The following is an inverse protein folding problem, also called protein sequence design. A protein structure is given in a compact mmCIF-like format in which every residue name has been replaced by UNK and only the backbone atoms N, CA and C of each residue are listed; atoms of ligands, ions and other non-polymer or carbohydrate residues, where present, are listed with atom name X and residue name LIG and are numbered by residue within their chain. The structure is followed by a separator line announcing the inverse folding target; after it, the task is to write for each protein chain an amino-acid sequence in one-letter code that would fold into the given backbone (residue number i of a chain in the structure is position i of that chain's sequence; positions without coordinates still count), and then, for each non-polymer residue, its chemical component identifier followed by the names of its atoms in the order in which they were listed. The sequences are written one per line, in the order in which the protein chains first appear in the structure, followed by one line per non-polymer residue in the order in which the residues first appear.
data_IF_439149816971
#
_entry.id   IF_439149816971
#
_cell.length_a   1.000
_cell.length_b   1.000
_cell.length_c   1.000
_cell.angle_alpha   90.00
_cell.angle_beta   90.00
_cell.angle_gamma   90.00
#
_symmetry.space_group_name_H-M   'P 1'
#
loop_
_entity.id
_entity.type
_entity.pdbx_description
1 polymer ?
#
# COMPACT_ATOMS: atom_id res chain seq x y z
N UNK A 1 17.84 19.72 26.80
CA UNK A 1 18.73 18.74 28.09
C UNK A 1 17.44 17.44 28.30
N UNK A 2 17.23 16.53 28.57
CA UNK A 2 16.09 15.01 29.37
C UNK A 2 17.09 14.25 30.08
N UNK A 3 16.51 13.65 31.11
CA UNK A 3 16.71 13.09 31.77
C UNK A 3 16.24 11.43 31.96
N UNK A 4 17.32 10.44 31.11
CA UNK A 4 16.57 9.58 31.45
C UNK A 4 17.14 8.23 32.46
N UNK A 5 16.50 8.18 33.15
CA UNK A 5 17.08 7.39 34.65
C UNK A 5 18.17 8.54 35.33
N UNK A 6 18.88 7.72 35.22
CA UNK A 6 20.56 8.46 35.94
C UNK A 6 21.03 9.14 34.68
N UNK A 7 21.29 9.15 33.30
CA UNK A 7 21.64 9.66 31.99
C UNK A 7 20.84 10.55 31.55
N UNK A 8 22.03 11.83 31.55
CA UNK A 8 21.93 12.99 31.07
C UNK A 8 22.12 13.03 29.71
N UNK A 9 21.02 13.14 28.64
CA UNK A 9 20.86 13.42 26.94
C UNK A 9 20.25 14.59 26.41
N UNK A 10 20.92 14.75 25.13
CA UNK A 10 20.29 16.49 24.79
C UNK A 10 19.56 15.83 23.41
N UNK A 11 18.85 16.40 23.35
CA UNK A 11 17.77 16.37 22.05
C UNK A 11 17.48 17.64 21.73
N UNK A 12 17.20 17.66 20.34
CA UNK A 12 17.36 18.71 19.39
C UNK A 12 16.49 18.61 17.93
N UNK A 13 15.86 19.43 17.68
CA UNK A 13 15.49 19.38 16.01
C UNK A 13 16.19 19.40 15.00
N UNK A 14 17.35 20.11 15.70
CA UNK A 14 18.23 20.70 14.45
C UNK A 14 18.94 19.23 14.28
N UNK A 15 20.48 19.25 13.19
CA UNK A 15 21.05 18.07 12.95
C UNK A 15 21.99 18.12 13.89
N UNK A 16 22.64 17.41 14.69
CA UNK A 16 22.84 17.03 15.92
C UNK A 16 24.24 15.99 16.33
N UNK A 17 25.08 15.70 16.78
CA UNK A 17 26.39 14.50 16.79
C UNK A 17 25.98 13.54 17.64
N UNK A 18 26.31 12.43 17.66
CA UNK A 18 25.89 11.37 18.52
C UNK A 18 25.55 11.68 19.77
N UNK A 19 25.91 12.87 20.98
CA UNK A 19 25.45 13.44 22.05
C UNK A 19 24.70 14.15 21.93
N UNK A 20 23.66 14.72 20.36
CA UNK A 20 22.46 15.45 20.75
C UNK A 20 22.97 16.78 20.43
N UNK A 21 24.11 17.46 20.63
CA UNK A 21 24.44 18.36 20.65
C UNK A 21 24.41 19.46 19.09
N UNK A 22 23.83 20.14 18.80
CA UNK A 22 23.75 20.86 17.62
C UNK A 22 25.22 21.36 16.64
N UNK A 23 24.92 20.25 15.51
CA UNK A 23 25.92 20.55 14.45
C UNK A 23 25.87 21.14 13.22
N UNK A 24 26.61 21.72 12.24
CA UNK A 24 26.54 22.14 10.93
C UNK A 24 27.30 21.26 9.83
N UNK A 25 28.10 20.57 10.68
CA UNK A 25 29.22 19.70 9.91
C UNK A 25 29.11 19.13 8.60
N UNK A 26 29.42 19.03 7.47
CA UNK A 26 28.46 18.37 6.48
C UNK A 26 29.06 16.27 6.65
N UNK A 27 29.91 16.29 7.38
CA UNK A 27 29.77 15.07 7.46
C UNK A 27 29.46 14.55 8.72
N UNK A 28 29.13 15.34 9.53
CA UNK A 28 28.53 14.55 10.99
C UNK A 28 26.81 14.48 10.20
N UNK A 29 26.64 15.71 9.34
CA UNK A 29 25.15 15.40 8.91
C UNK A 29 24.54 14.41 8.13
N UNK A 30 25.98 13.51 6.69
CA UNK A 30 25.57 13.18 5.99
C UNK A 30 25.82 11.39 6.95
N UNK A 31 26.40 11.34 7.53
CA UNK A 31 26.51 10.16 8.68
C UNK A 31 25.06 10.10 9.53
N UNK A 32 24.58 10.84 9.80
CA UNK A 32 23.73 10.88 10.66
C UNK A 32 22.55 10.84 10.12
N UNK A 33 22.14 11.50 8.92
CA UNK A 33 21.24 11.10 7.92
C UNK A 33 20.87 10.15 7.31
N UNK A 34 21.95 9.11 7.01
CA UNK A 34 22.45 7.70 6.75
C UNK A 34 22.32 7.14 7.41
N UNK A 35 22.50 6.99 8.63
CA UNK A 35 22.03 6.26 9.95
C UNK A 35 20.31 6.16 9.95
N UNK A 36 20.06 7.54 10.29
CA UNK A 36 17.99 7.88 10.19
C UNK A 36 17.49 6.63 9.05
N UNK A 37 18.01 6.93 7.79
CA UNK A 37 17.19 6.30 6.59
C UNK A 37 17.83 5.07 6.28
N UNK A 38 18.95 4.62 7.28
CA UNK A 38 19.25 2.88 7.37
C UNK A 38 17.97 2.15 8.19
N UNK A 39 17.42 3.00 8.89
CA UNK A 39 16.51 2.17 9.76
C UNK A 39 15.41 1.86 8.94
N UNK A 40 14.95 2.62 8.15
CA UNK A 40 14.01 2.24 7.28
C UNK A 40 14.38 1.02 6.51
N UNK A 41 15.57 0.90 5.93
CA UNK A 41 15.91 -0.20 5.10
C UNK A 41 15.89 -1.23 6.00
N UNK A 42 16.33 -1.09 7.45
CA UNK A 42 16.65 -2.12 8.24
C UNK A 42 14.76 -2.99 8.45
N UNK A 43 13.68 -2.04 8.29
CA UNK A 43 12.45 -2.22 8.67
C UNK A 43 12.18 -2.99 7.64
N UNK A 44 12.28 -3.33 6.14
CA UNK A 44 11.60 -4.04 4.94
C UNK A 44 12.70 -5.37 5.23
N UNK A 45 14.21 -5.64 6.05
CA UNK A 45 14.24 -6.90 6.07
C UNK A 45 14.13 -7.42 7.24
N UNK A 46 13.65 -6.65 8.35
CA UNK A 46 13.24 -7.60 10.14
C UNK A 46 11.97 -7.67 9.90
N UNK A 47 10.94 -6.66 9.24
CA UNK A 47 10.04 -7.10 8.97
C UNK A 47 9.04 -8.19 8.21
N UNK A 48 8.57 -9.27 8.62
CA UNK A 48 8.29 -10.46 7.65
C UNK A 48 7.62 -9.84 6.41
N UNK A 49 7.54 -10.84 5.45
CA UNK A 49 6.96 -10.10 3.75
C UNK A 49 5.76 -10.14 4.07
N UNK A 50 5.31 -11.08 5.06
CA UNK A 50 3.21 -11.06 4.88
C UNK A 50 2.67 -10.42 5.65
N UNK A 51 3.53 -9.55 6.64
CA UNK A 51 3.27 -8.39 7.64
C UNK A 51 3.59 -7.14 6.59
N UNK A 52 4.19 -6.82 5.87
CA UNK A 52 4.56 -5.60 4.82
C UNK A 52 3.19 -5.99 3.83
N UNK A 53 3.28 -7.20 3.12
CA UNK A 53 2.31 -7.19 1.80
C UNK A 53 2.06 -8.73 1.51
N UNK A 54 0.72 -8.69 1.91
CA UNK A 54 -0.34 -10.66 1.04
C UNK A 54 -0.45 -10.47 0.07
N UNK A 55 -0.25 -11.67 -0.74
CA UNK A 55 -1.09 -11.79 -1.96
C UNK A 55 -1.97 -13.39 -1.33
N UNK A 56 -3.00 -12.45 -1.47
CA UNK A 56 -4.11 -13.95 -0.96
C UNK A 56 -4.84 -14.24 -2.62
N UNK A 57 -4.98 -15.40 -2.59
CA UNK A 57 -5.91 -16.34 -4.09
C UNK A 57 -4.38 -16.49 -4.78
N UNK A 58 -5.15 -17.33 -5.77
CA UNK A 58 -3.86 -17.74 -7.31
C UNK A 58 -3.16 -16.25 -8.11
N UNK A 59 -1.27 -16.25 -7.45
CA UNK A 59 -0.87 -15.50 -8.16
C UNK A 59 -1.17 -15.24 -9.82
N UNK A 60 -1.88 -16.41 -10.54
CA UNK A 60 -1.94 -16.65 -11.71
C UNK A 60 -3.57 -16.25 -12.57
N UNK A 61 -4.15 -15.76 -11.09
CA UNK A 61 -5.52 -15.17 -11.47
C UNK A 61 -6.07 -13.83 -12.60
N UNK A 62 -6.83 -13.95 -13.15
CA UNK A 62 -7.19 -13.21 -14.38
C UNK A 62 -7.36 -11.65 -13.55
N UNK A 63 -7.83 -11.27 -12.34
CA UNK A 63 -7.76 -10.12 -11.77
C UNK A 63 -7.18 -10.18 -10.43
N UNK A 64 -6.39 -9.31 -10.01
CA UNK A 64 -6.08 -8.72 -9.27
C UNK A 64 -6.24 -7.05 -8.58
N UNK A 65 -6.96 -8.00 -7.55
CA UNK A 65 -7.08 -6.47 -6.43
C UNK A 65 -6.26 -5.76 -6.09
N UNK A 66 -5.91 -4.72 -5.94
CA UNK A 66 -4.83 -3.96 -5.06
C UNK A 66 -5.49 -3.31 -3.93
N UNK A 67 -5.40 -3.18 -2.88
CA UNK A 67 -6.06 -2.42 -1.93
C UNK A 67 -5.41 -2.75 -0.37
N UNK A 68 -5.83 -1.70 0.57
CA UNK A 68 -5.69 -1.50 2.00
C UNK A 68 -6.28 -1.36 2.71
N UNK A 69 -6.33 -1.42 3.89
CA UNK A 69 -6.92 -0.77 5.13
C UNK A 69 -8.40 -2.15 5.13
N UNK A 70 -9.68 -1.25 5.30
CA UNK A 70 -10.83 -1.74 5.69
C UNK A 70 -11.39 -2.76 4.72
N UNK A 71 -10.96 -2.56 3.37
CA UNK A 71 -11.55 -3.07 2.15
C UNK A 71 -11.28 -4.51 1.82
N UNK A 72 -10.55 -5.29 2.64
CA UNK A 72 -9.71 -6.70 2.51
C UNK A 72 -11.03 -7.58 3.32
N UNK A 73 -11.92 -7.52 3.84
CA UNK A 73 -13.17 -8.13 3.96
C UNK A 73 -13.77 -8.77 2.53
N UNK A 74 -14.42 -6.87 2.52
CA UNK A 74 -15.43 -7.01 1.11
C UNK A 74 -14.53 -7.97 -0.27
N UNK A 75 -13.46 -7.34 -0.21
CA UNK A 75 -12.46 -7.61 -1.77
C UNK A 75 -12.71 -9.78 -1.53
N UNK A 76 -12.10 -10.12 -0.41
CA UNK A 76 -12.45 -11.65 -0.45
C UNK A 76 -13.89 -11.66 -0.41
N UNK A 77 -15.22 -11.05 0.02
CA UNK A 77 -16.39 -11.70 -0.30
C UNK A 77 -16.48 -11.62 -1.69
N UNK A 78 -16.20 -10.83 -2.79
CA UNK A 78 -16.09 -10.62 -4.25
C UNK A 78 -15.23 -11.68 -5.10
N UNK A 79 -14.62 -12.46 -4.10
CA UNK A 79 -13.54 -13.05 -5.02
C UNK A 79 -13.97 -14.51 -5.25
N UNK A 80 -14.62 -14.50 -3.94
CA UNK A 80 -15.71 -16.01 -3.71
C UNK A 80 -16.86 -16.09 -4.79
N UNK A 81 -17.54 -14.56 -4.99
CA UNK A 81 -18.62 -14.53 -5.89
C UNK A 81 -18.08 -14.78 -7.37
N UNK A 82 -16.87 -14.18 -7.80
CA UNK A 82 -16.45 -14.26 -9.23
C UNK A 82 -16.18 -15.79 -9.33
N UNK A 83 -15.35 -16.20 -8.28
CA UNK A 83 -15.11 -18.23 -8.61
C UNK A 83 -16.04 -18.91 -8.54
N UNK A 84 -17.36 -18.27 -8.24
CA UNK A 84 -18.66 -18.98 -8.36
C UNK A 84 -19.04 -19.18 -10.09
N UNK A 85 -18.47 -17.79 -10.91
CA UNK A 85 -19.04 -17.74 -12.48
C UNK A 85 -17.62 -17.71 -13.36
N UNK A 86 -16.25 -18.77 -12.62
CA UNK A 86 -15.14 -19.21 -13.16
C UNK A 86 -14.41 -18.34 -13.74
N UNK A 87 -14.69 -17.26 -13.01
CA UNK A 87 -13.38 -15.82 -12.78
C UNK A 87 -12.75 -15.93 -12.04
N UNK A 88 -11.46 -16.07 -12.52
CA UNK A 88 -10.30 -16.11 -11.05
C UNK A 88 -9.80 -15.02 -11.01
N UNK A 89 -9.87 -14.44 -9.56
CA UNK A 89 -9.64 -13.15 -8.40
C UNK A 89 -8.60 -13.26 -7.84
N UNK A 90 -7.27 -12.54 -7.46
CA UNK A 90 -6.66 -12.33 -5.86
C UNK A 90 -6.06 -10.90 -5.55
N UNK A 91 -6.03 -10.95 -4.55
CA UNK A 91 -5.82 -9.59 -3.76
C UNK A 91 -4.29 -9.73 -3.45
N UNK A 92 -3.92 -8.51 -3.99
CA UNK A 92 -2.57 -8.17 -3.16
C UNK A 92 -2.78 -6.93 -2.23
N UNK A 93 -2.75 -7.04 -1.17
CA UNK A 93 -3.47 -6.11 0.44
C UNK A 93 -2.04 -5.92 0.96
N UNK A 94 -2.23 -4.41 1.01
CA UNK A 94 -0.49 -4.04 1.25
C UNK A 94 -0.82 -3.53 3.15
N UNK A 95 -0.31 -3.64 3.64
CA UNK A 95 -0.17 -3.45 5.01
C UNK A 95 1.20 -2.37 5.53
N UNK A 96 2.34 -2.11 4.45
CA UNK A 96 3.12 -1.67 4.88
C UNK A 96 3.19 -0.14 3.72
N UNK A 97 2.92 1.18 4.02
CA UNK A 97 3.09 1.91 3.17
C UNK A 97 4.29 2.34 2.72
N UNK A 98 5.25 2.79 4.23
CA UNK A 98 6.34 3.42 4.39
C UNK A 98 7.49 2.98 5.46
N UNK A 99 8.66 2.09 5.04
CA UNK A 99 9.01 2.15 3.59
C UNK A 99 8.32 1.34 2.61
N UNK A 100 8.38 1.62 1.16
CA UNK A 100 7.56 1.09 0.39
C UNK A 100 8.10 -0.19 0.14
N UNK A 101 7.55 -1.54 -0.17
CA UNK A 101 8.24 -2.65 0.04
C UNK A 101 8.17 -3.04 -1.52
N UNK A 102 8.86 -2.28 -2.47
CA UNK A 102 9.04 -2.76 -4.17
C UNK A 102 9.23 -3.87 -5.00
N UNK A 103 10.00 -4.51 -3.69
CA UNK A 103 10.25 -5.35 -4.57
C UNK A 103 9.10 -6.74 -4.62
N UNK A 104 8.56 -6.51 -3.21
CA UNK A 104 7.34 -7.82 -3.02
C UNK A 104 6.68 -7.18 -3.84
N UNK A 105 5.82 -6.06 -4.26
CA UNK A 105 4.95 -5.43 -4.47
C UNK A 105 5.31 -5.53 -6.20
N UNK A 106 6.28 -5.79 -6.86
CA UNK A 106 6.54 -5.89 -8.07
C UNK A 106 6.55 -7.19 -8.83
N UNK A 107 7.35 -8.67 -7.53
CA UNK A 107 6.65 -9.31 -8.19
C UNK A 107 5.32 -9.92 -8.04
N UNK A 108 4.37 -9.61 -7.04
CA UNK A 108 3.05 -9.53 -6.97
C UNK A 108 2.64 -9.56 -8.72
N UNK A 109 2.94 -8.41 -8.95
CA UNK A 109 2.02 -6.98 -9.88
C UNK A 109 2.64 -7.79 -11.38
N UNK A 110 3.43 -8.10 -11.29
CA UNK A 110 4.23 -8.40 -12.59
C UNK A 110 4.05 -9.17 -13.53
N UNK A 111 3.10 -10.58 -13.29
CA UNK A 111 2.29 -11.31 -14.39
C UNK A 111 0.93 -11.26 -13.71
N UNK A 112 0.41 -9.93 -13.29
CA UNK A 112 -1.08 -9.41 -13.01
C UNK A 112 -1.61 -9.26 -14.61
N UNK A 113 -2.50 -10.03 -14.89
CA UNK A 113 -3.38 -9.67 -16.38
C UNK A 113 -4.32 -8.33 -16.36
N UNK A 114 -4.89 -8.10 -15.05
CA UNK A 114 -5.90 -7.23 -15.32
C UNK A 114 -5.76 -6.58 -13.48
N UNK A 115 -5.01 -5.62 -13.80
CA UNK A 115 -4.84 -5.01 -12.24
C UNK A 115 -6.08 -3.82 -12.06
N UNK A 116 -6.57 -4.19 -10.66
CA UNK A 116 -7.63 -3.03 -9.70
C UNK A 116 -7.56 -2.50 -8.88
N UNK A 117 -7.15 -1.05 -8.84
CA UNK A 117 -6.74 -0.28 -7.41
C UNK A 117 -8.50 0.20 -7.32
N UNK A 118 -8.16 -0.68 -5.79
CA UNK A 118 -9.75 -0.63 -5.08
C UNK A 118 -9.42 0.64 -3.88
N UNK A 119 -10.17 1.70 -3.47
CA UNK A 119 -9.82 2.24 -2.25
C UNK A 119 -10.81 3.20 -2.09
N UNK A 120 -10.57 4.03 -0.78
CA UNK A 120 -11.61 4.99 -0.36
C UNK A 120 -11.16 6.54 -0.36
N UNK A 121 -10.83 6.70 -1.38
CA UNK A 121 -10.37 8.22 -1.94
C UNK A 121 -10.52 8.68 -3.29
N UNK A 122 -10.17 10.32 -3.53
CA UNK A 122 -10.78 10.14 -5.18
C UNK A 122 -9.35 9.93 -6.08
N UNK A 123 -8.30 10.15 -5.34
CA UNK A 123 -6.49 10.09 -6.30
C UNK A 123 -6.38 8.95 -7.17
N UNK A 124 -6.57 7.61 -6.26
CA UNK A 124 -6.35 6.29 -6.71
C UNK A 124 -4.79 6.64 -6.02
N UNK A 125 -4.04 6.91 -4.65
CA UNK A 125 -3.02 7.25 -4.38
C UNK A 125 -2.21 5.94 -4.10
N UNK A 126 -3.16 4.53 -3.79
CA UNK A 126 -1.79 3.70 -3.63
C UNK A 126 -1.64 3.52 -5.16
N UNK A 127 -2.36 3.38 -6.28
CA UNK A 127 -2.00 3.44 -7.58
C UNK A 127 -0.70 4.01 -7.90
N UNK A 128 -0.52 5.62 -7.40
CA UNK A 128 0.38 6.13 -7.18
C UNK A 128 1.62 5.90 -6.24
N UNK A 129 1.34 5.32 -5.42
CA UNK A 129 2.73 4.86 -4.54
C UNK A 129 3.49 3.56 -5.65
N UNK A 130 2.56 2.79 -5.81
CA UNK A 130 3.36 1.95 -6.96
C UNK A 130 3.54 1.91 -8.11
N UNK A 131 3.36 3.39 -8.86
CA UNK A 131 3.98 3.33 -9.78
C UNK A 131 5.27 4.44 -9.67
N UNK A 132 5.27 5.04 -8.53
CA UNK A 132 6.23 5.98 -8.06
C UNK A 132 7.19 4.84 -7.98
N UNK A 133 7.45 3.99 -7.02
CA UNK A 133 7.88 2.96 -6.27
C UNK A 133 8.29 1.77 -7.10
N UNK A 134 7.70 1.17 -8.03
CA UNK A 134 7.67 -0.05 -8.81
C UNK A 134 7.93 0.02 -10.60
N UNK A 135 7.18 1.18 -11.24
CA UNK A 135 7.26 1.60 -12.35
C UNK A 135 5.74 1.13 -12.74
N UNK A 136 5.09 0.38 -11.87
CA UNK A 136 3.85 -0.45 -12.47
C UNK A 136 2.79 0.75 -12.78
N UNK A 137 2.16 0.45 -13.72
CA UNK A 137 0.70 1.43 -14.11
C UNK A 137 -0.51 0.55 -13.72
N UNK A 138 -1.20 1.45 -13.03
CA UNK A 138 -2.65 0.78 -12.66
C UNK A 138 -3.70 1.66 -13.11
N UNK A 139 -4.44 1.36 -14.08
CA UNK A 139 -5.36 2.32 -15.20
C UNK A 139 -7.21 1.56 -14.79
N UNK A 140 -7.28 0.89 -14.08
CA UNK A 140 -8.72 0.11 -13.59
C UNK A 140 -8.72 0.75 -12.11
N UNK A 141 -9.99 1.42 -11.86
CA UNK A 141 -9.96 1.90 -10.62
C UNK A 141 -11.78 1.64 -10.36
N UNK A 142 -11.90 0.90 -8.74
CA UNK A 142 -12.94 1.52 -7.95
C UNK A 142 -12.73 2.46 -6.64
N UNK A 143 -13.44 3.38 -6.72
CA UNK A 143 -13.22 4.65 -5.75
C UNK A 143 -14.61 4.60 -4.90
N UNK A 144 -14.28 5.20 -3.58
CA UNK A 144 -15.61 5.58 -3.00
C UNK A 144 -15.21 6.94 -2.35
N UNK A 145 -15.13 7.73 -1.93
CA UNK A 145 -15.21 9.41 -1.59
C UNK A 145 -16.05 9.48 -0.97
N UNK A 146 -17.37 9.17 -0.32
CA UNK A 146 -18.63 10.03 0.37
C UNK A 146 -18.81 9.75 1.13
N UNK A 147 -17.59 9.03 2.19
CA UNK A 147 -17.76 8.74 3.48
C UNK A 147 -18.75 7.25 4.06
N UNK A 148 -19.37 6.82 3.40
CA UNK A 148 -19.52 5.37 3.81
C UNK A 148 -18.96 4.39 3.41
N UNK A 149 -19.22 3.37 4.18
CA UNK A 149 -18.24 1.81 3.52
C UNK A 149 -18.69 1.84 2.50
N UNK A 150 -17.85 0.71 2.09
CA UNK A 150 -17.53 -0.03 0.64
C UNK A 150 -18.42 -1.14 0.70
N UNK A 151 -19.38 -1.58 0.42
CA UNK A 151 -20.40 -3.42 0.20
C UNK A 151 -19.66 -3.75 -1.15
N UNK A 152 -19.84 -5.31 -0.47
CA UNK A 152 -19.26 -6.32 -1.49
C UNK A 152 -20.54 -6.56 -2.73
N UNK A 153 -21.62 -6.20 -2.79
CA UNK A 153 -22.66 -5.64 -4.23
C UNK A 153 -21.60 -4.39 -4.64
N UNK A 154 -21.49 -3.73 -4.56
CA UNK A 154 -20.82 -2.16 -4.70
C UNK A 154 -19.42 -2.82 -5.86
N UNK A 155 -18.55 -3.31 -5.01
CA UNK A 155 -17.08 -3.91 -5.74
C UNK A 155 -17.55 -5.10 -6.75
N UNK A 156 -18.57 -5.91 -6.62
CA UNK A 156 -18.91 -6.65 -7.65
C UNK A 156 -19.21 -5.88 -8.66
N UNK A 157 -20.57 -4.93 -8.89
CA UNK A 157 -20.90 -5.07 -10.24
C UNK A 157 -19.68 -3.91 -10.44
N UNK A 158 -19.12 -3.31 -9.70
CA UNK A 158 -17.73 -2.07 -9.49
C UNK A 158 -16.75 -3.06 -10.82
N UNK A 159 -16.62 -4.51 -10.44
CA UNK A 159 -15.39 -5.18 -11.14
C UNK A 159 -16.47 -5.64 -12.71
N UNK A 160 -17.49 -6.23 -12.54
CA UNK A 160 -18.44 -6.50 -14.06
C UNK A 160 -18.29 -5.12 -14.74
N UNK A 161 -18.33 -4.05 -14.36
CA UNK A 161 -18.49 -2.41 -15.63
C UNK A 161 -17.01 -2.71 -15.92
N UNK A 162 -15.73 -2.61 -14.94
CA UNK A 162 -14.79 -2.72 -15.52
C UNK A 162 -14.51 -4.01 -16.81
N UNK A 163 -14.78 -5.04 -16.55
CA UNK A 163 -14.87 -6.29 -17.37
C UNK A 163 -15.52 -6.13 -18.58
N UNK A 164 -17.19 -5.69 -18.29
CA UNK A 164 -17.85 -5.66 -19.85
C UNK A 164 -17.61 -4.44 -20.85
N UNK A 165 -17.57 -3.20 -20.31
CA UNK A 165 -17.70 -1.83 -20.21
C UNK A 165 -16.84 -1.24 -20.81
N UNK A 166 -15.09 -2.01 -20.11
CA UNK A 166 -14.01 -1.09 -20.21
C UNK A 166 -13.70 0.10 -19.37
N UNK A 167 -15.01 -0.05 -18.56
CA UNK A 167 -14.49 1.87 -17.69
C UNK A 167 -13.42 1.32 -17.07
N UNK A 168 -12.53 2.47 -17.15
CA UNK A 168 -11.15 2.69 -16.58
C UNK A 168 -11.83 3.14 -14.89
N UNK A 169 -12.69 3.60 -14.77
CA UNK A 169 -12.76 4.51 -13.12
C UNK A 169 -14.29 4.13 -12.96
N UNK A 170 -14.61 3.21 -12.03
CA UNK A 170 -15.66 3.00 -11.42
C UNK A 170 -15.91 4.05 -10.34
N UNK A 171 -16.41 4.64 -10.00
CA UNK A 171 -17.09 5.52 -8.60
C UNK A 171 -18.67 4.97 -8.17
N UNK A 172 -18.33 4.31 -6.69
CA UNK A 172 -19.04 3.82 -6.39
C UNK A 172 -20.26 4.40 -5.17
N UNK A 173 -21.19 4.91 -5.16
CA UNK A 173 -21.63 5.51 -4.32
C UNK A 173 -22.96 5.50 -3.32
N UNK A 174 -23.23 4.18 -3.11
CA UNK A 174 -24.30 3.33 -2.59
C UNK A 174 -23.47 3.90 -1.13
N UNK A 175 -24.91 3.40 -0.17
CA UNK A 175 -24.77 3.33 1.63
C UNK A 175 -25.74 4.43 1.61
N UNK A 176 -26.61 3.93 2.73
CA UNK A 176 -27.64 4.89 2.97
C UNK A 176 -27.13 5.31 4.21
#
# INVERSE_FOLDING_TARGET
MAFFGKNIIWLTGDEHSELGHITEDPETRDAMMTKRMTKALTILREIPEEEQVQLIGNPNADITFLSWGSNKGVILSVIEQLKAEGISANLVYMKLMNPFPSELVSRYLSNAKLIVDLENNYTGQLASLVRQNCGVKIENFILKYNGRHITDDEVYYGIKRILGKNEKRVVMIGGA
#
